data_IF_321236224055
#
_entry.id   IF_321236224055
#
_cell.length_a   1.000
_cell.length_b   1.000
_cell.length_c   1.000
_cell.angle_alpha   90.00
_cell.angle_beta   90.00
_cell.angle_gamma   90.00
#
_symmetry.space_group_name_H-M   'P 1'
#
loop_
_entity.id
_entity.type
_entity.pdbx_description
1 polymer ?
#
# COMPACT_ATOMS: atom_id res chain seq x y z
N UNK A 1 -8.12 -24.79 -3.57
CA UNK A 1 -8.03 -25.91 -4.37
C UNK A 1 -7.96 -24.89 -6.11
N UNK A 2 -6.97 -25.31 -6.56
CA UNK A 2 -6.17 -25.34 -7.77
C UNK A 2 -7.07 -25.54 -8.38
N UNK A 3 -8.03 -25.41 -9.84
CA UNK A 3 -8.44 -26.47 -10.69
C UNK A 3 -7.37 -27.23 -11.68
N UNK A 4 -7.64 -28.45 -11.31
CA UNK A 4 -6.57 -28.84 -12.08
C UNK A 4 -7.06 -29.09 -13.65
N UNK A 5 -7.75 -28.81 -14.07
CA UNK A 5 -8.17 -29.04 -15.64
C UNK A 5 -7.48 -29.01 -17.18
N UNK A 6 -5.82 -29.01 -16.48
CA UNK A 6 -5.31 -28.88 -17.88
C UNK A 6 -4.02 -30.06 -17.81
N UNK A 7 -3.89 -30.59 -16.56
CA UNK A 7 -3.30 -31.87 -16.83
C UNK A 7 -3.59 -33.26 -16.99
N UNK A 8 -3.57 -33.60 -18.32
CA UNK A 8 -3.95 -35.28 -18.78
C UNK A 8 -4.78 -34.82 -20.44
N UNK A 9 -3.42 -35.81 -20.86
CA UNK A 9 -3.93 -36.55 -22.03
C UNK A 9 -4.38 -36.39 -23.46
N UNK A 10 -3.86 -35.45 -23.90
CA UNK A 10 -2.99 -35.72 -25.73
C UNK A 10 -2.45 -34.77 -25.83
N UNK A 11 -1.51 -35.19 -27.05
CA UNK A 11 -0.03 -34.70 -27.41
C UNK A 11 -0.03 -33.11 -28.09
N UNK A 12 -1.25 -32.56 -27.54
CA UNK A 12 -0.55 -31.03 -27.78
C UNK A 12 -0.21 -30.07 -26.52
N UNK A 13 0.99 -29.55 -26.87
CA UNK A 13 1.31 -28.41 -26.34
C UNK A 13 0.44 -27.03 -25.87
N UNK A 14 -0.36 -27.26 -24.92
CA UNK A 14 -1.11 -25.87 -24.75
C UNK A 14 0.30 -25.26 -24.91
N UNK A 15 0.91 -24.36 -25.44
CA UNK A 15 2.09 -23.20 -25.86
C UNK A 15 1.04 -21.76 -25.08
N UNK A 16 1.07 -21.92 -23.83
CA UNK A 16 0.35 -20.23 -23.29
C UNK A 16 1.16 -19.20 -23.88
N UNK A 17 0.60 -18.64 -24.91
CA UNK A 17 1.19 -17.18 -25.63
C UNK A 17 1.08 -16.82 -24.47
N UNK A 18 2.24 -15.83 -23.61
CA UNK A 18 2.51 -15.00 -22.54
C UNK A 18 3.06 -13.84 -23.04
N UNK A 19 2.78 -12.79 -22.43
CA UNK A 19 3.57 -11.51 -22.89
C UNK A 19 4.87 -11.06 -21.57
N UNK A 20 5.04 -12.03 -20.73
CA UNK A 20 6.20 -12.10 -20.13
C UNK A 20 6.04 -12.93 -18.80
N UNK A 21 7.13 -13.12 -18.27
CA UNK A 21 7.34 -13.84 -16.46
C UNK A 21 7.64 -12.56 -15.33
N UNK A 22 6.81 -12.67 -14.31
CA UNK A 22 7.09 -12.40 -13.07
C UNK A 22 7.58 -13.29 -12.31
N UNK A 23 8.87 -13.05 -11.59
CA UNK A 23 9.29 -13.56 -10.25
C UNK A 23 9.15 -12.91 -9.25
N UNK A 24 7.75 -13.00 -8.70
CA UNK A 24 7.59 -12.75 -7.28
C UNK A 24 8.43 -13.37 -6.55
N UNK A 25 9.40 -12.63 -5.53
CA UNK A 25 10.26 -12.72 -4.75
C UNK A 25 9.22 -12.40 -3.04
N UNK A 26 8.58 -12.02 -3.35
CA UNK A 26 7.88 -11.26 -2.09
C UNK A 26 7.09 -12.18 -0.71
N UNK A 27 6.75 -13.44 -1.70
CA UNK A 27 5.92 -14.30 -0.80
C UNK A 27 7.25 -15.84 0.03
N UNK A 28 8.58 -15.24 -0.40
CA UNK A 28 9.26 -16.09 0.35
C UNK A 28 10.89 -15.88 0.45
N UNK A 29 10.92 -14.48 0.98
CA UNK A 29 12.56 -13.98 1.06
C UNK A 29 13.18 -14.94 1.99
N UNK A 30 12.40 -15.43 3.30
CA UNK A 30 13.49 -16.09 4.20
C UNK A 30 13.07 -17.47 3.66
N UNK A 31 12.42 -18.18 2.65
CA UNK A 31 12.81 -19.58 2.44
C UNK A 31 14.01 -19.46 1.21
N UNK A 32 14.44 -18.19 0.80
CA UNK A 32 15.59 -18.63 -0.33
C UNK A 32 16.83 -17.84 0.65
N UNK A 33 16.95 -17.10 2.00
CA UNK A 33 18.14 -17.11 2.61
C UNK A 33 17.81 -17.50 4.49
N UNK A 34 18.48 -18.43 4.13
CA UNK A 34 18.59 -19.32 5.45
C UNK A 34 18.82 -18.04 6.64
N UNK A 35 19.57 -17.02 6.58
CA UNK A 35 20.10 -15.98 7.53
C UNK A 35 18.87 -15.02 8.04
N UNK A 36 17.78 -14.69 7.20
CA UNK A 36 16.23 -14.31 7.25
C UNK A 36 15.46 -15.13 7.64
N UNK A 37 15.59 -16.14 7.22
CA UNK A 37 14.90 -17.49 7.92
C UNK A 37 14.79 -17.28 9.50
N UNK A 38 16.40 -16.93 10.28
CA UNK A 38 16.34 -17.16 11.18
C UNK A 38 16.27 -16.03 11.90
N UNK A 39 15.72 -14.68 10.95
CA UNK A 39 15.49 -13.67 11.99
C UNK A 39 16.36 -12.54 12.51
N UNK A 40 17.79 -13.05 11.92
CA UNK A 40 18.81 -12.24 11.90
C UNK A 40 19.26 -11.35 10.65
N UNK A 41 19.76 -10.11 11.31
CA UNK A 41 19.85 -9.43 10.47
C UNK A 41 21.09 -10.35 9.25
N UNK A 42 20.22 -9.89 7.96
CA UNK A 42 21.08 -10.65 6.84
C UNK A 42 23.10 -10.40 7.01
N UNK A 43 23.45 -10.70 7.28
CA UNK A 43 25.18 -10.32 7.55
C UNK A 43 25.37 -10.63 5.94
N UNK A 44 26.09 -9.83 5.12
CA UNK A 44 26.16 -9.24 3.91
C UNK A 44 26.32 -10.90 3.13
N UNK A 45 25.03 -10.74 2.38
CA UNK A 45 24.99 -11.35 1.10
C UNK A 45 25.75 -11.46 0.44
N UNK A 46 27.10 -12.43 0.40
CA UNK A 46 28.18 -11.86 -0.99
C UNK A 46 27.50 -11.63 -2.15
N UNK A 47 27.81 -10.43 -2.91
CA UNK A 47 26.94 -9.56 -3.64
C UNK A 47 27.43 -10.20 -5.11
N UNK A 48 26.68 -11.25 -5.50
CA UNK A 48 25.88 -12.07 -6.18
C UNK A 48 24.76 -13.14 -6.83
N UNK A 49 24.50 -13.27 -5.37
CA UNK A 49 23.73 -14.68 -5.89
C UNK A 49 21.98 -13.92 -6.23
N UNK A 50 21.43 -13.07 -5.33
CA UNK A 50 20.01 -12.79 -5.99
C UNK A 50 19.91 -12.20 -7.49
N UNK A 51 21.14 -12.01 -7.81
CA UNK A 51 21.47 -11.21 -9.22
C UNK A 51 20.94 -12.53 -10.27
N UNK A 52 22.42 -13.52 -9.88
CA UNK A 52 22.02 -14.38 -11.18
C UNK A 52 21.07 -15.19 -11.20
N UNK A 53 20.11 -16.00 -10.99
CA UNK A 53 18.68 -16.45 -10.77
C UNK A 53 17.92 -15.37 -12.00
N UNK A 54 18.03 -13.95 -11.58
CA UNK A 54 17.27 -13.17 -12.07
C UNK A 54 17.93 -12.97 -13.68
N UNK A 55 19.65 -12.55 -13.98
CA UNK A 55 20.06 -12.98 -15.30
C UNK A 55 19.75 -13.89 -16.27
N UNK A 56 19.77 -15.11 -15.40
CA UNK A 56 19.44 -16.49 -16.05
C UNK A 56 17.75 -16.89 -16.65
N UNK A 57 17.08 -16.43 -15.69
CA UNK A 57 15.74 -16.12 -16.37
C UNK A 57 15.50 -15.20 -17.60
N UNK A 58 16.13 -13.61 -17.64
CA UNK A 58 16.40 -12.91 -18.27
C UNK A 58 16.63 -13.75 -19.87
N UNK A 59 18.19 -14.55 -20.03
CA UNK A 59 18.66 -14.64 -21.29
C UNK A 59 17.56 -15.57 -21.29
N UNK A 60 16.90 -16.32 -20.98
CA UNK A 60 16.00 -17.38 -21.39
C UNK A 60 14.78 -16.89 -21.76
N UNK A 61 14.08 -15.42 -21.32
CA UNK A 61 13.03 -14.61 -21.42
C UNK A 61 13.05 -14.38 -23.08
N UNK A 62 14.97 -13.67 -23.43
CA UNK A 62 15.36 -13.57 -24.42
C UNK A 62 15.35 -14.04 -25.87
N UNK A 63 15.87 -15.13 -24.91
CA UNK A 63 15.63 -16.50 -26.13
C UNK A 63 14.30 -16.76 -27.04
N UNK A 64 13.38 -16.79 -25.70
CA UNK A 64 12.42 -17.35 -26.13
C UNK A 64 10.80 -16.12 -26.95
N UNK A 65 11.77 -15.35 -26.89
CA UNK A 65 11.31 -13.56 -27.38
C UNK A 65 11.59 -13.19 -29.16
N UNK A 66 12.96 -13.67 -28.73
CA UNK A 66 13.65 -14.06 -30.88
C UNK A 66 12.97 -15.36 -31.10
N UNK A 67 12.96 -16.60 -30.45
CA UNK A 67 11.93 -17.63 -30.97
C UNK A 67 10.30 -17.53 -31.46
N UNK A 68 9.74 -16.27 -30.69
CA UNK A 68 8.11 -15.82 -30.68
C UNK A 68 8.43 -15.13 -31.65
N UNK A 69 9.19 -14.30 -32.29
CA UNK A 69 8.94 -12.71 -33.03
C UNK A 69 8.50 -11.49 -32.27
N UNK A 70 8.45 -11.90 -30.80
CA UNK A 70 7.65 -10.46 -29.77
C UNK A 70 8.44 -10.32 -28.68
N UNK A 71 8.08 -8.97 -27.92
CA UNK A 71 8.90 -9.29 -27.03
C UNK A 71 8.07 -9.72 -25.67
N UNK A 72 9.10 -10.35 -24.75
CA UNK A 72 8.48 -10.52 -23.69
C UNK A 72 9.16 -9.87 -22.37
N UNK A 73 7.97 -9.41 -21.71
CA UNK A 73 8.41 -8.80 -20.05
C UNK A 73 9.14 -9.77 -19.37
N UNK A 74 10.26 -9.05 -18.62
CA UNK A 74 10.61 -9.78 -17.52
C UNK A 74 10.47 -8.95 -15.94
N UNK A 75 9.72 -9.10 -15.42
CA UNK A 75 9.66 -8.38 -14.12
C UNK A 75 10.04 -9.37 -12.66
N UNK A 76 10.53 -8.52 -11.70
CA UNK A 76 10.74 -8.79 -10.24
C UNK A 76 10.24 -8.41 -9.29
N UNK A 77 9.71 -8.85 -8.47
CA UNK A 77 8.98 -8.19 -7.12
C UNK A 77 9.48 -8.67 -6.01
N UNK A 78 9.97 -7.09 -5.26
CA UNK A 78 10.97 -6.79 -4.35
C UNK A 78 10.52 -6.23 -2.73
N UNK A 79 11.22 -6.83 -1.70
CA UNK A 79 10.78 -5.40 -0.79
C UNK A 79 11.63 -4.28 -0.25
N UNK A 80 10.93 -3.08 -0.66
CA UNK A 80 11.82 -1.67 -0.61
C UNK A 80 12.68 -1.92 0.82
N UNK A 81 14.04 -1.96 0.78
CA UNK A 81 14.57 -0.95 1.67
C UNK A 81 15.46 0.10 0.70
N UNK A 82 15.28 1.32 1.48
CA UNK A 82 16.13 2.85 0.89
C UNK A 82 17.38 2.22 0.63
N UNK A 83 18.41 1.50 1.33
CA UNK A 83 19.44 0.41 1.51
C UNK A 83 19.87 -0.13 0.03
N UNK A 84 18.98 -0.90 -0.68
CA UNK A 84 18.84 -2.06 -0.91
C UNK A 84 18.91 -0.98 -2.60
N UNK A 85 18.28 0.11 -2.52
CA UNK A 85 18.13 1.20 -3.79
C UNK A 85 19.26 1.76 -3.82
N UNK A 86 20.42 2.09 -2.81
CA UNK A 86 21.53 3.07 -3.28
C UNK A 86 22.80 1.59 -3.48
N UNK A 87 22.14 0.33 -3.01
CA UNK A 87 22.98 -0.87 -3.68
C UNK A 87 23.22 -1.43 -5.18
N UNK A 88 21.80 -0.96 -5.45
CA UNK A 88 21.32 -1.50 -7.25
C UNK A 88 22.18 0.02 -8.05
N UNK A 89 22.78 0.76 -7.31
CA UNK A 89 23.86 2.24 -8.31
C UNK A 89 25.13 1.53 -8.25
N UNK A 90 25.54 0.07 -8.54
CA UNK A 90 26.36 -0.19 -8.95
C UNK A 90 26.49 0.25 -10.62
N UNK A 91 27.46 1.30 -10.93
CA UNK A 91 27.78 2.34 -11.81
C UNK A 91 27.70 1.29 -13.32
N UNK A 92 26.94 1.79 -14.66
CA UNK A 92 26.95 1.36 -15.61
C UNK A 92 28.36 2.21 -16.13
N UNK A 93 29.15 1.40 -16.15
CA UNK A 93 30.17 2.11 -17.16
C UNK A 93 30.07 2.91 -18.51
N UNK A 94 30.43 3.99 -19.01
CA UNK A 94 30.45 4.62 -20.32
C UNK A 94 30.17 3.28 -21.11
N UNK A 95 28.94 3.33 -21.93
CA UNK A 95 28.63 2.12 -22.57
C UNK A 95 27.60 0.75 -22.68
N UNK A 96 27.10 1.08 -21.06
CA UNK A 96 25.89 0.11 -20.87
C UNK A 96 24.40 0.43 -20.96
N UNK A 97 23.96 0.33 -22.46
CA UNK A 97 22.66 0.21 -23.06
C UNK A 97 21.86 -1.18 -22.26
N UNK A 98 22.04 -1.82 -20.73
CA UNK A 98 21.74 -2.88 -20.27
C UNK A 98 20.45 -3.06 -19.67
N UNK A 99 19.22 -2.35 -20.01
CA UNK A 99 17.83 -2.51 -19.58
C UNK A 99 17.98 -4.01 -19.13
N UNK A 100 18.51 -4.05 -17.86
CA UNK A 100 18.56 -4.84 -16.73
C UNK A 100 17.59 -5.79 -15.74
N UNK A 101 16.55 -4.91 -15.73
CA UNK A 101 15.48 -5.02 -14.54
C UNK A 101 14.75 -4.35 -15.18
N UNK A 102 13.07 -5.22 -15.72
CA UNK A 102 11.64 -4.24 -16.32
C UNK A 102 11.14 -4.54 -14.21
N UNK A 103 10.90 -3.53 -13.83
CA UNK A 103 9.87 -3.12 -12.44
C UNK A 103 10.14 -3.75 -10.93
N UNK A 104 9.66 -2.66 -10.39
CA UNK A 104 9.68 -2.24 -8.93
C UNK A 104 8.40 -2.78 -8.07
N UNK A 105 8.13 -3.47 -7.50
CA UNK A 105 6.64 -3.97 -6.68
C UNK A 105 6.91 -3.82 -5.08
N UNK A 106 7.15 -2.38 -4.64
CA UNK A 106 7.31 -2.23 -3.31
C UNK A 106 6.21 -2.59 -2.36
N UNK A 107 6.72 -2.31 -1.42
CA UNK A 107 5.78 -2.67 -0.24
C UNK A 107 5.34 -4.06 0.28
N UNK A 108 4.58 -4.73 -1.08
CA UNK A 108 4.59 -6.30 -0.99
C UNK A 108 3.02 -5.82 -0.90
N UNK A 109 2.15 -4.78 -0.88
CA UNK A 109 0.77 -4.35 -0.87
C UNK A 109 0.64 -4.19 0.93
N UNK A 110 1.52 -4.23 1.65
CA UNK A 110 1.24 -4.63 3.17
C UNK A 110 0.98 -3.14 3.63
N UNK A 111 1.72 -2.20 2.99
CA UNK A 111 1.81 -0.71 3.64
C UNK A 111 0.86 -0.05 2.54
N UNK A 112 -0.46 0.32 3.01
CA UNK A 112 -0.97 0.67 1.84
C UNK A 112 -1.39 2.24 1.79
N UNK A 113 -1.68 3.27 2.67
CA UNK A 113 -1.70 4.55 2.81
C UNK A 113 -0.18 5.50 2.95
N UNK A 114 0.76 4.84 3.66
CA UNK A 114 2.28 4.90 4.21
C UNK A 114 3.76 5.30 2.93
N UNK A 115 3.14 3.98 2.54
CA UNK A 115 4.38 3.09 1.79
C UNK A 115 5.16 4.56 0.79
N UNK A 116 6.42 5.23 1.36
CA UNK A 116 7.69 6.17 0.15
C UNK A 116 8.13 5.58 -0.72
N UNK A 117 7.01 5.97 -1.99
CA UNK A 117 7.49 5.62 -3.28
C UNK A 117 8.36 6.21 -3.90
N UNK A 118 8.41 7.82 -3.84
CA UNK A 118 8.92 8.86 -4.30
C UNK A 118 10.48 8.31 -4.91
N UNK A 119 11.35 8.14 -3.89
CA UNK A 119 12.51 7.90 -4.27
C UNK A 119 12.87 6.57 -5.30
N UNK A 120 12.18 5.29 -5.04
CA UNK A 120 11.76 4.11 -6.19
C UNK A 120 11.31 4.75 -7.38
N UNK A 121 10.07 6.08 -7.65
CA UNK A 121 9.53 6.37 -8.56
C UNK A 121 11.12 7.34 -9.45
N UNK A 122 11.73 7.94 -8.63
CA UNK A 122 12.62 8.86 -8.95
C UNK A 122 13.79 8.01 -9.69
N UNK A 123 14.15 6.94 -9.27
CA UNK A 123 15.11 6.01 -9.62
C UNK A 123 14.49 5.35 -10.80
N UNK A 124 13.26 4.62 -11.27
CA UNK A 124 13.16 4.54 -12.01
C UNK A 124 12.86 5.12 -13.25
N UNK A 125 12.72 6.46 -13.19
CA UNK A 125 12.66 7.37 -14.17
C UNK A 125 14.06 8.10 -15.01
N UNK A 126 15.27 7.60 -13.76
CA UNK A 126 16.19 7.75 -14.23
C UNK A 126 16.59 6.71 -15.26
N UNK A 127 16.49 5.46 -15.04
CA UNK A 127 16.79 4.19 -15.40
C UNK A 127 15.95 3.71 -16.71
N UNK A 128 14.96 4.41 -17.21
CA UNK A 128 13.69 4.04 -17.52
C UNK A 128 13.21 3.16 -17.80
N UNK A 129 12.53 2.78 -16.09
CA UNK A 129 12.01 1.48 -15.61
C UNK A 129 10.65 2.36 -15.31
N UNK A 130 9.53 1.30 -15.78
CA UNK A 130 7.86 2.09 -14.90
C UNK A 130 7.79 1.16 -13.60
N UNK A 131 7.42 1.84 -12.42
CA UNK A 131 7.55 1.85 -11.40
C UNK A 131 6.15 0.98 -10.77
N UNK A 132 5.74 0.07 -10.53
CA UNK A 132 4.31 -0.58 -10.05
C UNK A 132 4.01 -0.73 -8.64
N UNK A 133 3.98 0.13 -7.79
CA UNK A 133 3.93 -0.11 -6.48
C UNK A 133 2.22 -1.12 -6.51
N UNK A 134 2.88 -2.24 -5.19
CA UNK A 134 1.50 -2.98 -5.03
C UNK A 134 0.35 -2.52 -3.80
N UNK A 135 -0.58 -2.72 -4.21
CA UNK A 135 -1.45 -2.74 -3.15
C UNK A 135 -2.45 -4.29 -2.69
N UNK A 136 -2.34 -4.67 -1.44
CA UNK A 136 -3.05 -5.95 -1.28
C UNK A 136 -3.84 -5.55 -0.55
N UNK A 137 -4.86 -6.84 -1.09
CA UNK A 137 -6.36 -6.64 -0.19
C UNK A 137 -5.91 -7.18 0.96
N UNK A 138 -4.84 -8.00 1.36
CA UNK A 138 -4.81 -7.90 2.66
C UNK A 138 -3.75 -6.85 3.74
N UNK A 139 -3.51 -5.56 2.69
CA UNK A 139 -2.92 -4.48 3.64
C UNK A 139 -4.58 -3.62 3.55
N UNK A 140 -5.66 -3.98 3.02
CA UNK A 140 -6.89 -3.40 3.14
C UNK A 140 -7.96 -3.82 3.82
N UNK A 141 -7.49 -4.53 4.94
CA UNK A 141 -8.71 -5.29 5.71
C UNK A 141 -8.27 -4.17 7.14
N UNK A 142 -10.30 -4.56 7.85
CA UNK A 142 -9.89 -4.02 8.87
C UNK A 142 -9.65 -4.75 10.12
N UNK A 143 -8.71 -5.05 10.73
CA UNK A 143 -8.18 -5.91 11.70
C UNK A 143 -8.71 -5.40 13.31
N UNK A 144 -8.23 -6.66 14.20
CA UNK A 144 -8.59 -5.74 15.51
C UNK A 144 -7.36 -5.03 15.92
N UNK A 145 -8.39 -3.72 16.79
CA UNK A 145 -9.29 -3.88 17.20
C UNK A 145 -10.61 -2.95 16.77
N UNK A 146 -10.07 -2.71 15.20
CA UNK A 146 -11.32 -1.96 14.56
C UNK A 146 -12.09 -2.38 13.90
N UNK A 147 -11.79 -3.90 13.58
CA UNK A 147 -12.74 -4.88 12.53
C UNK A 147 -12.48 -6.39 13.03
N UNK A 148 -13.13 -7.07 12.18
CA UNK A 148 -12.96 -8.46 12.61
C UNK A 148 -12.39 -9.16 11.06
N UNK A 149 -11.40 -9.00 10.71
CA UNK A 149 -10.48 -8.73 9.74
C UNK A 149 -11.63 -8.92 8.46
N UNK A 150 -12.48 -7.71 8.20
CA UNK A 150 -13.23 -7.63 6.71
C UNK A 150 -12.86 -6.89 5.92
N UNK A 151 -13.08 -7.06 4.46
CA UNK A 151 -12.57 -6.04 3.49
C UNK A 151 -13.04 -4.30 3.67
N UNK A 152 -11.96 -3.50 3.63
CA UNK A 152 -12.40 -2.03 3.73
C UNK A 152 -12.85 -1.91 2.41
N UNK A 153 -13.65 -0.72 2.73
CA UNK A 153 -14.70 -0.56 1.23
C UNK A 153 -13.49 0.24 0.49
N UNK A 154 -14.40 0.00 -0.89
CA UNK A 154 -13.36 0.38 -1.93
C UNK A 154 -12.91 1.73 -2.51
N UNK A 155 -13.35 2.59 -1.48
CA UNK A 155 -13.18 3.92 -1.35
C UNK A 155 -11.61 4.14 -0.56
N UNK A 156 -11.27 2.73 0.22
CA UNK A 156 -10.43 2.90 0.59
C UNK A 156 -9.04 2.66 -0.32
N UNK A 157 -9.15 1.90 -1.15
CA UNK A 157 -8.38 1.53 -2.64
C UNK A 157 -8.27 2.83 -3.38
N UNK A 158 -8.85 3.38 -3.50
CA UNK A 158 -9.02 4.40 -4.55
C UNK A 158 -8.20 5.68 -3.78
N UNK A 159 -7.84 5.75 -2.14
CA UNK A 159 -7.57 7.06 -1.46
C UNK A 159 -5.67 6.48 -1.74
N UNK A 160 -5.48 5.06 -1.67
CA UNK A 160 -4.25 4.44 -1.27
C UNK A 160 -4.05 4.75 -2.74
N UNK A 161 -4.08 4.26 -3.75
CA UNK A 161 -4.13 4.21 -5.41
C UNK A 161 -4.25 5.72 -5.85
N UNK A 162 -5.08 7.09 -5.23
CA UNK A 162 -4.49 8.44 -5.43
C UNK A 162 -3.35 8.41 -5.42
N UNK A 163 -3.13 8.58 -4.01
CA UNK A 163 -1.47 8.90 -3.50
C UNK A 163 -0.52 8.35 -4.20
N UNK A 164 -0.41 7.22 -4.57
CA UNK A 164 0.86 6.27 -5.68
C UNK A 164 1.10 7.42 -6.96
N UNK A 165 -0.51 7.43 -7.52
CA UNK A 165 -0.53 8.21 -8.38
C UNK A 165 0.01 9.32 -8.49
N UNK A 166 -0.08 10.07 -7.37
CA UNK A 166 0.72 11.40 -7.22
C UNK A 166 1.56 11.04 -6.93
N UNK A 167 2.45 10.36 -6.58
CA UNK A 167 3.90 10.07 -6.07
C UNK A 167 4.60 9.76 -7.29
N UNK A 168 3.69 9.63 -8.46
CA UNK A 168 4.29 9.24 -10.07
C UNK A 168 4.60 7.61 -10.53
N UNK A 169 3.86 7.01 -10.13
CA UNK A 169 3.35 5.52 -10.47
C UNK A 169 3.40 5.77 -11.56
N UNK A 170 4.02 4.36 -12.33
CA UNK A 170 3.69 4.15 -13.45
C UNK A 170 2.20 3.49 -13.96
N UNK A 171 1.79 2.72 -13.11
CA UNK A 171 0.57 1.89 -12.89
C UNK A 171 0.76 1.31 -11.33
N UNK A 172 -0.67 0.64 -11.03
CA UNK A 172 -0.90 0.21 -9.73
C UNK A 172 -1.09 -1.69 -9.78
N UNK A 173 -0.06 -1.98 -9.11
CA UNK A 173 -0.43 -3.56 -9.08
C UNK A 173 -1.12 -4.12 -7.58
N UNK A 174 -2.12 -4.60 -8.05
CA UNK A 174 -3.06 -5.08 -7.06
C UNK A 174 -2.58 -6.59 -6.98
N UNK A 175 -2.82 -6.82 -5.53
CA UNK A 175 -2.47 -8.57 -4.89
C UNK A 175 -3.53 -8.78 -3.95
N UNK A 176 -4.07 -9.99 -4.38
CA UNK A 176 -5.05 -10.62 -3.64
C UNK A 176 -6.30 -9.92 -3.48
N UNK A 177 -6.73 -9.47 -4.45
CA UNK A 177 -7.24 -8.68 -5.28
C UNK A 177 -8.06 -9.11 -6.30
N UNK A 178 -9.12 -10.69 -6.29
CA UNK A 178 -9.46 -11.77 -7.04
C UNK A 178 -11.02 -11.43 -7.58
N UNK A 179 -10.98 -11.14 -9.06
CA UNK A 179 -12.99 -11.23 -9.09
C UNK A 179 -13.32 -12.45 -9.66
N UNK A 180 -12.56 -13.47 -9.13
CA UNK A 180 -12.74 -15.22 -8.89
C UNK A 180 -11.95 -15.33 -8.54
N UNK A 181 -12.25 -17.29 -7.98
CA UNK A 181 -13.25 -17.75 -7.12
C UNK A 181 -14.13 -16.98 -6.08
N UNK A 182 -15.16 -16.32 -6.11
CA UNK A 182 -15.46 -15.43 -5.27
C UNK A 182 -16.80 -15.84 -5.01
N UNK A 183 -17.35 -14.70 -3.99
CA UNK A 183 -19.10 -14.49 -4.27
C UNK A 183 -19.31 -13.27 -5.22
N UNK A 184 -20.56 -13.50 -5.30
CA UNK A 184 -21.50 -12.13 -5.82
C UNK A 184 -20.98 -11.07 -5.58
N UNK A 185 -20.69 -10.86 -4.12
CA UNK A 185 -20.22 -9.95 -3.72
C UNK A 185 -18.81 -9.02 -3.93
N UNK A 186 -17.94 -10.30 -3.82
CA UNK A 186 -16.69 -10.27 -4.19
C UNK A 186 -16.22 -9.61 -5.48
N UNK A 187 -17.13 -10.55 -6.26
CA UNK A 187 -17.08 -9.72 -8.09
C UNK A 187 -17.33 -8.48 -8.02
N UNK A 188 -18.45 -8.09 -7.55
CA UNK A 188 -18.46 -6.31 -7.36
C UNK A 188 -17.80 -5.86 -7.07
N UNK A 189 -17.02 -6.14 -5.92
CA UNK A 189 -16.36 -5.37 -5.23
C UNK A 189 -14.84 -4.94 -5.59
N UNK A 190 -14.45 -6.40 -6.59
CA UNK A 190 -13.24 -6.34 -7.16
C UNK A 190 -13.59 -5.34 -8.58
N UNK A 191 -14.73 -5.80 -9.21
CA UNK A 191 -15.07 -5.23 -10.46
C UNK A 191 -14.72 -3.52 -9.99
N UNK A 192 -15.57 -3.27 -9.11
CA UNK A 192 -15.75 -1.84 -8.51
C UNK A 192 -13.82 -0.88 -8.16
N UNK A 193 -13.34 -2.00 -8.09
CA UNK A 193 -12.11 -1.24 -7.87
C UNK A 193 -11.26 -0.86 -8.92
N UNK A 194 -11.00 -2.38 -9.67
CA UNK A 194 -10.47 -2.39 -10.85
C UNK A 194 -10.71 -1.80 -11.99
N UNK A 195 -11.79 -1.24 -12.00
CA UNK A 195 -12.40 -0.40 -13.34
C UNK A 195 -12.05 0.90 -12.54
N UNK A 196 -11.68 1.30 -11.69
CA UNK A 196 -11.32 3.19 -10.91
C UNK A 196 -9.70 3.28 -10.56
N UNK A 197 -9.22 2.50 -10.22
CA UNK A 197 -7.94 2.35 -9.44
C UNK A 197 -7.22 3.15 -10.81
N UNK A 198 -7.04 2.53 -12.09
CA UNK A 198 -6.05 2.87 -13.25
C UNK A 198 -5.84 4.01 -13.42
N UNK A 199 -6.55 5.41 -12.69
CA UNK A 199 -6.31 6.24 -13.31
C UNK A 199 -6.43 7.51 -12.64
N UNK A 200 -6.06 8.46 -12.39
CA UNK A 200 -6.30 10.06 -11.46
C UNK A 200 -7.58 10.37 -11.85
N UNK A 201 -7.78 10.54 -12.76
CA UNK A 201 -9.24 10.96 -13.53
C UNK A 201 -10.41 10.15 -12.68
N UNK A 202 -10.44 9.50 -13.08
CA UNK A 202 -11.64 8.03 -12.66
C UNK A 202 -11.42 8.32 -10.83
N UNK A 203 -10.32 8.20 -10.12
CA UNK A 203 -10.20 8.32 -9.13
C UNK A 203 -11.13 9.60 -8.22
N UNK A 204 -10.77 10.81 -8.66
CA UNK A 204 -11.36 12.21 -8.29
C UNK A 204 -12.26 12.19 -8.35
N UNK A 205 -13.20 11.50 -9.54
CA UNK A 205 -14.68 11.61 -10.04
C UNK A 205 -15.46 10.83 -9.02
N UNK A 206 -15.13 10.29 -7.73
CA UNK A 206 -16.33 9.48 -6.90
C UNK A 206 -15.61 9.57 -5.42
N UNK A 207 -16.69 9.28 -4.70
CA UNK A 207 -16.22 9.33 -3.22
C UNK A 207 -14.79 8.51 -3.14
N UNK A 208 -13.83 9.23 -2.02
CA UNK A 208 -12.85 8.70 -1.79
C UNK A 208 -12.51 8.26 -0.49
N UNK A 209 -11.97 7.63 -0.02
CA UNK A 209 -11.27 7.37 1.81
C UNK A 209 -9.97 7.75 1.77
N UNK A 210 -9.30 8.54 2.38
CA UNK A 210 -7.92 8.96 2.67
C UNK A 210 -7.61 8.48 3.86
N UNK A 211 -6.47 7.83 4.25
CA UNK A 211 -6.59 6.92 5.74
C UNK A 211 -4.70 6.79 5.98
N UNK A 212 -4.43 6.83 7.50
CA UNK A 212 -3.30 6.55 8.00
C UNK A 212 -3.41 5.13 7.90
N UNK A 213 -2.35 4.38 7.72
CA UNK A 213 -2.34 3.26 8.03
C UNK A 213 -2.40 2.52 9.23
N UNK A 214 -2.96 1.33 8.94
CA UNK A 214 -2.83 0.70 10.35
C UNK A 214 -2.05 -0.27 10.54
N UNK A 215 -1.03 -0.93 9.81
CA UNK A 215 0.31 -1.60 9.95
C UNK A 215 0.91 -1.75 11.42
N UNK A 216 0.95 -0.61 11.81
CA UNK A 216 1.43 -1.16 13.27
C UNK A 216 0.85 -2.25 13.88
N UNK A 217 -0.26 -2.40 13.80
CA UNK A 217 -0.66 -3.40 14.40
C UNK A 217 -0.53 -5.07 14.41
N UNK A 218 -0.34 -5.09 13.22
CA UNK A 218 0.11 -6.65 12.31
C UNK A 218 1.61 -6.77 12.02
N UNK A 219 2.05 -5.63 11.43
CA UNK A 219 3.18 -6.12 10.83
C UNK A 219 4.48 -6.83 11.91
N UNK A 220 4.46 -5.78 13.24
CA UNK A 220 5.13 -6.93 13.81
C UNK A 220 5.09 -7.92 14.19
N UNK A 221 4.33 -8.84 14.15
CA UNK A 221 3.88 -10.00 14.04
C UNK A 221 4.17 -10.49 12.37
N UNK A 222 3.90 -9.77 11.47
CA UNK A 222 4.47 -9.91 10.06
C UNK A 222 5.60 -10.87 9.67
N UNK A 223 5.54 -12.42 9.41
CA UNK A 223 7.20 -13.19 8.72
C UNK A 223 7.45 -12.37 8.22
N UNK A 224 7.26 -11.85 7.15
CA UNK A 224 7.92 -11.56 5.60
C UNK A 224 8.63 -9.91 5.51
N UNK A 225 7.72 -8.97 6.38
CA UNK A 225 7.85 -7.67 6.08
C UNK A 225 7.97 -7.03 7.00
N UNK A 226 7.66 -7.06 8.14
CA UNK A 226 8.33 -6.89 9.18
C UNK A 226 9.80 -6.09 9.59
N UNK A 227 10.74 -6.78 8.91
CA UNK A 227 12.27 -6.11 8.81
C UNK A 227 12.60 -5.62 7.95
N UNK A 228 11.47 -5.21 6.94
CA UNK A 228 12.15 -4.36 5.28
C UNK A 228 11.34 -3.21 5.20
N UNK A 229 9.68 -3.50 5.59
CA UNK A 229 8.97 -1.99 5.39
C UNK A 229 9.02 -1.42 6.56
N UNK A 230 9.29 -0.34 6.41
CA UNK A 230 9.29 1.22 7.58
C UNK A 230 7.29 1.38 7.68
N UNK A 231 7.35 1.12 8.61
CA UNK A 231 6.05 1.39 9.26
C UNK A 231 5.99 2.39 10.41
N UNK A 232 7.08 3.08 11.04
CA UNK A 232 6.86 3.45 12.73
C UNK A 232 5.88 5.08 12.16
N UNK A 233 5.67 5.32 10.91
CA UNK A 233 4.73 6.45 10.78
C UNK A 233 2.99 5.65 11.08
N UNK A 234 2.83 4.28 10.75
CA UNK A 234 1.61 3.85 10.88
C UNK A 234 1.18 4.28 12.24
N UNK A 235 -0.21 3.56 12.44
CA UNK A 235 -1.09 3.26 14.06
C UNK A 235 -0.83 2.07 14.20
N UNK A 236 -0.49 1.99 15.59
CA UNK A 236 -1.59 2.35 16.53
C UNK A 236 -0.51 3.74 17.06
N UNK A 237 -0.63 4.82 17.94
CA UNK A 237 0.05 5.96 18.02
C UNK A 237 -0.37 6.24 20.05
N UNK A 238 0.50 5.68 20.75
CA UNK A 238 0.03 5.64 21.88
C UNK A 238 0.08 7.01 22.81
N UNK A 239 -1.24 7.69 23.00
CA UNK A 239 -1.32 9.19 24.08
C UNK A 239 -1.08 9.21 25.01
N UNK A 240 -0.64 10.81 25.42
CA UNK A 240 -0.08 11.32 26.81
C UNK A 240 -1.22 11.69 27.04
N UNK A 241 -0.97 11.53 28.25
CA UNK A 241 -2.42 12.48 28.98
C UNK A 241 -2.38 14.15 28.73
N UNK A 242 -3.34 14.76 28.27
CA UNK A 242 -2.74 15.98 28.48
C UNK A 242 -2.11 16.79 27.46
N UNK A 243 -1.47 16.01 26.79
CA UNK A 243 -0.25 16.22 25.65
C UNK A 243 -0.85 16.12 24.11
N UNK A 244 -1.28 17.06 23.27
CA UNK A 244 -0.82 16.97 21.70
C UNK A 244 -0.28 15.81 21.16
N UNK A 245 -0.35 15.08 20.57
CA UNK A 245 0.48 14.33 19.89
C UNK A 245 -0.27 14.25 18.34
N UNK A 246 0.05 13.41 17.24
CA UNK A 246 0.11 13.82 15.55
C UNK A 246 0.57 12.63 14.66
N UNK A 247 -0.23 12.79 13.68
CA UNK A 247 0.26 11.75 12.85
C UNK A 247 -0.48 12.48 11.50
N UNK A 248 0.34 12.34 10.64
CA UNK A 248 -0.14 12.57 9.21
C UNK A 248 -0.75 11.88 8.26
N UNK A 249 -1.54 12.46 7.46
CA UNK A 249 -3.25 11.82 6.92
C UNK A 249 -2.66 12.44 5.37
N UNK A 250 -2.06 11.59 4.33
CA UNK A 250 -1.92 12.44 3.48
C UNK A 250 -2.96 12.56 2.49
N UNK A 251 -3.30 13.49 1.65
CA UNK A 251 -4.19 13.47 1.00
C UNK A 251 -3.68 14.30 -0.37
N UNK A 252 -3.58 13.63 -1.40
CA UNK A 252 -2.59 13.78 -3.01
C UNK A 252 -3.41 15.01 -3.44
N UNK A 253 -4.42 14.84 -3.29
CA UNK A 253 -5.79 15.98 -4.46
C UNK A 253 -5.96 17.44 -3.97
N UNK A 254 -5.24 18.43 -4.77
CA UNK A 254 -6.18 19.68 -4.58
C UNK A 254 -7.82 20.06 -4.85
N UNK A 255 -7.59 20.68 -3.35
CA UNK A 255 -9.61 20.97 -3.35
C UNK A 255 -9.76 22.26 -3.37
N UNK A 256 -8.99 22.83 -4.07
CA UNK A 256 -8.97 24.18 -4.04
C UNK A 256 -10.35 24.11 -5.54
N UNK A 257 -10.88 24.89 -4.98
CA UNK A 257 -12.44 25.59 -6.25
C UNK A 257 -12.91 24.34 -6.48
N UNK A 258 -13.04 23.37 -5.67
CA UNK A 258 -13.99 22.26 -5.79
C UNK A 258 -15.76 22.98 -5.61
N UNK A 259 -16.75 21.85 -6.09
CA UNK A 259 -18.02 22.52 -5.81
C UNK A 259 -18.58 22.42 -4.19
N UNK A 260 -19.68 23.07 -3.86
CA UNK A 260 -20.13 23.11 -3.17
C UNK A 260 -20.95 21.92 -2.57
N UNK A 261 -20.93 21.34 -3.38
CA UNK A 261 -21.75 19.66 -2.81
C UNK A 261 -20.92 18.49 -2.54
N UNK A 262 -19.41 19.02 -2.74
CA UNK A 262 -18.76 18.28 -1.70
C UNK A 262 -17.91 18.09 -0.64
N UNK A 263 -18.29 17.27 0.10
CA UNK A 263 -18.18 16.95 1.76
C UNK A 263 -17.18 16.23 2.33
N UNK A 264 -16.59 16.79 3.12
CA UNK A 264 -15.93 16.08 3.93
C UNK A 264 -15.91 16.14 4.83
N UNK A 265 -15.24 14.41 5.53
CA UNK A 265 -15.67 13.27 7.34
C UNK A 265 -14.36 13.27 7.50
N UNK A 266 -14.16 13.64 9.10
CA UNK A 266 -12.31 12.88 9.37
C UNK A 266 -13.50 11.91 10.50
N UNK A 267 -12.87 10.60 10.31
CA UNK A 267 -13.13 9.73 11.39
C UNK A 267 -12.00 9.29 12.13
N UNK A 268 -12.20 9.60 13.44
CA UNK A 268 -11.23 9.53 14.72
C UNK A 268 -11.67 8.26 15.41
N UNK A 269 -10.22 7.00 15.50
CA UNK A 269 -10.89 5.95 16.12
C UNK A 269 -10.07 6.57 17.15
N UNK A 270 -10.06 5.35 18.45
CA UNK A 270 -9.30 5.18 19.68
C UNK A 270 -9.56 3.82 20.49
N UNK A 271 -8.63 3.46 21.04
CA UNK A 271 -8.82 2.84 22.32
C UNK A 271 -8.22 3.50 23.42
N UNK A 272 -8.84 2.73 24.90
CA UNK A 272 -8.71 3.48 26.18
C UNK A 272 -9.43 4.31 26.52
N UNK A 273 -10.57 4.96 25.27
CA UNK A 273 -11.49 5.99 26.12
C UNK A 273 -12.79 5.68 26.63
N UNK A 274 -12.75 6.34 27.38
CA UNK A 274 -14.47 5.82 28.31
C UNK A 274 -15.58 6.90 27.39
N UNK A 275 -17.10 6.53 27.93
CA UNK A 275 -17.92 6.78 26.85
C UNK A 275 -18.41 8.17 27.09
N UNK A 276 -17.95 8.99 28.35
CA UNK A 276 -17.91 10.20 28.39
C UNK A 276 -16.55 11.43 28.23
N UNK A 277 -15.88 10.84 28.15
CA UNK A 277 -14.69 11.02 27.30
C UNK A 277 -14.74 11.69 26.12
N UNK A 278 -14.02 13.06 26.06
CA UNK A 278 -14.13 14.55 25.37
C UNK A 278 -12.67 14.53 24.45
N UNK A 279 -12.10 13.95 23.56
CA UNK A 279 -11.10 14.39 23.19
C UNK A 279 -10.40 15.08 21.89
N UNK A 280 -9.84 16.32 22.15
CA UNK A 280 -9.81 17.84 21.31
C UNK A 280 -9.35 17.19 20.37
N UNK A 281 -9.82 16.74 19.06
CA UNK A 281 -9.12 16.73 17.68
C UNK A 281 -9.37 17.91 16.57
N UNK A 282 -7.87 17.92 16.31
CA UNK A 282 -7.70 18.83 15.26
C UNK A 282 -7.05 18.52 13.71
N UNK A 283 -7.67 18.78 12.72
CA UNK A 283 -7.17 18.49 11.69
C UNK A 283 -6.52 19.69 10.82
N UNK A 284 -5.60 19.97 10.76
CA UNK A 284 -4.78 21.13 10.42
C UNK A 284 -5.36 22.21 11.07
N UNK A 285 -5.72 23.39 10.15
CA UNK A 285 -6.68 24.62 10.71
C UNK A 285 -8.15 24.32 11.50
N UNK A 286 -8.42 22.82 11.32
CA UNK A 286 -10.07 22.49 11.83
C UNK A 286 -9.93 22.51 12.90
N UNK A 287 -9.94 23.14 14.36
CA UNK A 287 -10.50 22.72 15.35
C UNK A 287 -12.07 22.12 15.96
N UNK A 288 -12.10 21.43 16.23
CA UNK A 288 -13.27 20.65 16.57
C UNK A 288 -13.16 20.69 18.39
N UNK A 289 -12.34 21.10 18.80
CA UNK A 289 -12.79 21.36 20.69
C UNK A 289 -12.59 19.99 21.29
N UNK A 290 -13.14 20.04 22.58
CA UNK A 290 -13.43 18.76 23.26
C UNK A 290 -14.72 17.71 22.39
N UNK A 291 -14.40 16.78 21.92
CA UNK A 291 -15.60 16.30 21.04
C UNK A 291 -16.24 14.93 21.94
N UNK A 292 -17.42 15.89 21.70
CA UNK A 292 -18.29 14.20 22.73
C UNK A 292 -19.01 13.53 21.63
N UNK A 293 -19.84 12.67 22.11
CA UNK A 293 -20.70 11.83 21.69
C UNK A 293 -19.77 10.54 20.78
N UNK A 294 -18.70 10.68 21.14
CA UNK A 294 -18.01 9.11 20.32
C UNK A 294 -19.02 7.74 20.45
N UNK A 295 -19.12 7.08 18.74
CA UNK A 295 -19.69 6.12 19.49
C UNK A 295 -18.90 4.68 19.64
N UNK A 296 -19.22 3.79 20.28
CA UNK A 296 -18.75 2.29 20.42
C UNK A 296 -18.83 1.50 18.81
N UNK A 297 -17.67 1.24 18.27
CA UNK A 297 -17.56 -0.02 16.99
C UNK A 297 -16.46 -0.44 16.90
N UNK A 298 -16.82 -1.79 16.82
CA UNK A 298 -16.08 -3.01 16.93
C UNK A 298 -15.26 -3.16 17.95
N UNK A 299 -15.35 -2.60 19.21
CA UNK A 299 -14.47 -2.16 20.17
C UNK A 299 -13.65 -1.02 20.37
N UNK A 300 -14.12 0.06 19.53
CA UNK A 300 -13.21 1.24 19.60
C UNK A 300 -14.21 2.25 19.88
N UNK A 301 -13.68 3.79 20.15
CA UNK A 301 -14.32 4.73 20.18
C UNK A 301 -14.16 5.48 19.04
N UNK A 302 -15.50 6.00 17.80
CA UNK A 302 -15.03 6.27 17.19
C UNK A 302 -15.93 7.84 17.10
N UNK A 303 -15.11 8.75 17.14
CA UNK A 303 -15.38 10.62 16.30
C UNK A 303 -15.42 10.55 14.94
N UNK A 304 -16.82 11.26 14.61
CA UNK A 304 -16.98 12.01 13.65
C UNK A 304 -16.78 13.20 13.20
N UNK A 305 -16.11 13.98 12.24
CA UNK A 305 -15.83 15.58 12.21
C UNK A 305 -16.39 15.85 11.06
N UNK A 306 -17.13 16.92 10.88
CA UNK A 306 -16.95 17.59 9.52
C UNK A 306 -16.11 18.28 9.14
N UNK A 307 -15.31 18.04 8.43
CA UNK A 307 -14.16 19.08 7.86
C UNK A 307 -14.48 19.88 7.04
N UNK A 308 -14.23 20.93 6.91
CA UNK A 308 -14.55 22.40 6.04
C UNK A 308 -13.04 21.83 4.71
N UNK A 309 -13.80 21.59 3.81
CA UNK A 309 -12.94 21.36 2.59
C UNK A 309 -11.93 21.99 2.16
N UNK A 310 -12.06 23.28 2.94
CA UNK A 310 -11.03 24.32 2.36
C UNK A 310 -10.13 24.26 2.99
N UNK A 311 -10.27 23.57 4.40
CA UNK A 311 -9.49 23.51 5.50
C UNK A 311 -7.82 22.54 5.03
N UNK A 312 -8.54 21.67 4.64
CA UNK A 312 -7.74 20.33 3.61
C UNK A 312 -6.53 20.55 2.50
N UNK A 313 -5.68 20.76 2.94
CA UNK A 313 -4.40 21.10 2.16
C UNK A 313 -3.96 19.84 0.86
N UNK A 314 -3.74 19.99 0.00
CA UNK A 314 -3.19 19.29 -0.86
C UNK A 314 -1.57 18.63 -0.21
N UNK A 315 -1.05 17.05 0.22
CA UNK A 315 0.04 17.01 0.62
C UNK A 315 -0.89 16.32 2.07
N UNK A 316 0.58 16.60 3.08
CA UNK A 316 0.34 16.11 4.25
C UNK A 316 -0.04 17.09 5.34
N UNK A 317 -1.58 16.56 5.58
CA UNK A 317 -2.27 17.24 6.84
C UNK A 317 -2.17 16.47 8.05
N UNK A 318 -1.62 17.35 8.94
CA UNK A 318 -1.66 16.63 10.11
C UNK A 318 -3.06 16.68 11.40
N UNK A 319 -3.56 15.05 11.39
CA UNK A 319 -3.95 14.48 12.95
C UNK A 319 -4.07 14.93 13.92
N UNK A 320 -3.97 15.85 14.87
CA UNK A 320 -3.56 15.99 16.00
C UNK A 320 -5.04 15.69 16.87
N UNK A 321 -4.43 15.01 17.66
CA UNK A 321 -5.46 14.86 19.55
C UNK A 321 -4.71 14.70 20.60
N UNK A 322 -5.76 15.21 21.66
CA UNK A 322 -4.92 15.06 22.67
C UNK A 322 -6.26 14.40 23.92
N UNK A 323 -6.34 13.74 24.83
CA UNK A 323 -6.92 13.40 26.16
C UNK A 323 -6.67 13.54 27.38
N UNK A 324 -7.39 13.33 27.94
CA UNK A 324 -7.12 13.44 29.66
C UNK A 324 -6.80 11.65 30.17
N UNK A 325 -7.55 10.77 28.97
CA UNK A 325 -7.42 9.15 29.81
C UNK A 325 -6.22 9.18 29.52
N UNK A 326 -5.66 8.04 29.94
CA UNK A 326 -4.49 7.28 30.70
C UNK A 326 -4.23 6.00 29.79
N UNK A 327 -3.45 5.71 29.45
CA UNK A 327 -3.56 4.46 28.38
C UNK A 327 -4.77 4.13 26.84
N UNK A 328 -4.72 5.56 26.86
CA UNK A 328 -5.30 5.86 25.12
C UNK A 328 -4.45 5.71 23.94
N UNK A 329 -4.95 5.08 23.08
CA UNK A 329 -4.34 5.27 21.92
C UNK A 329 -5.08 5.67 20.56
N UNK A 330 -4.92 6.65 19.33
CA UNK A 330 -5.37 6.60 18.45
C UNK A 330 -4.87 5.41 17.31
N UNK A 331 -5.98 5.04 16.75
CA UNK A 331 -5.76 3.62 16.36
C UNK A 331 -6.26 3.83 15.11
N UNK A 332 -7.06 4.59 14.42
CA UNK A 332 -7.52 4.92 13.30
C UNK A 332 -7.65 6.16 12.64
N UNK A 333 -7.25 7.21 11.47
CA UNK A 333 -7.84 8.43 11.15
C UNK A 333 -8.01 8.16 9.50
N UNK A 334 -9.05 8.27 9.28
CA UNK A 334 -9.76 8.28 7.87
C UNK A 334 -10.68 9.94 7.29
N UNK A 335 -10.31 10.26 6.60
CA UNK A 335 -10.49 11.60 5.77
C UNK A 335 -11.57 10.99 4.76
N UNK A 336 -12.70 11.20 4.35
CA UNK A 336 -13.79 10.58 3.80
C UNK A 336 -14.23 11.96 2.98
N UNK A 337 -13.87 11.82 1.56
CA UNK A 337 -14.65 13.05 0.50
C UNK A 337 -15.71 12.40 -0.42
N UNK A 338 -16.70 12.83 -0.24
CA UNK A 338 -17.92 12.17 -0.89
C UNK A 338 -18.03 13.94 -2.12
N UNK A 339 -18.43 13.33 -3.32
CA UNK A 339 -18.80 14.05 -4.38
C UNK A 339 -19.99 14.23 -5.12
#
# INVERSE_FOLDING_TARGET
MLNPGCWRSSGRSCRISRDGVELDFLPGPPFYFRTTFLGSAGNRCPDGHPHTPGRNVRKLVLKESARQGKPLLCRHAYHPRPNMVARSESTPGPGSKRNWSTRWGPGGGFITFDLPIKEMVALGKKTDVPVYPCLSQSGLMYRSPRGQSTKQPAESWMGASSRLWHDGASGIYVFNLFPGPGTPADRKYARKILGRIGSLKSLTSHPIQYAISDAGFWMPAHHWAKDVAEFSKALPLALKPNKFQQRFLHVPEDLSGVGFNVTAELRVDFTGLKKESTPEILFDSANFGPTGGGKKVHGVRRYTCKVPVQAIKQGANRVMVKTRETGASLIGAELWIRR
#
